data_IF_799646997502
#
_entry.id   IF_799646997502
#
_cell.length_a   1.000
_cell.length_b   1.000
_cell.length_c   1.000
_cell.angle_alpha   90.00
_cell.angle_beta   90.00
_cell.angle_gamma   90.00
#
_symmetry.space_group_name_H-M   'P 1'
#
loop_
_entity.id
_entity.type
_entity.pdbx_description
1 polymer ?
#
# COMPACT_ATOMS: atom_id res chain seq x y z
N UNK A 1 -9.55 -43.77 -8.64
CA UNK A 1 -8.50 -42.78 -9.17
C UNK A 1 -7.01 -43.50 -9.61
N UNK A 2 -6.44 -43.72 -10.18
CA UNK A 2 -5.04 -44.07 -10.30
C UNK A 2 -4.06 -43.42 -9.62
N UNK A 3 -2.62 -43.42 -9.42
CA UNK A 3 -2.09 -42.44 -8.46
C UNK A 3 -1.59 -41.68 -9.64
N UNK A 4 -1.16 -41.62 -10.92
CA UNK A 4 -0.92 -40.42 -11.81
C UNK A 4 -2.08 -39.53 -11.82
N UNK A 5 -3.23 -39.73 -12.20
CA UNK A 5 -4.36 -38.91 -12.40
C UNK A 5 -4.86 -38.25 -11.03
N UNK A 6 -4.10 -38.85 -9.60
CA UNK A 6 -4.15 -38.54 -8.36
C UNK A 6 -3.06 -37.36 -8.02
N UNK A 7 -1.43 -37.43 -8.49
CA UNK A 7 -0.86 -36.66 -8.45
C UNK A 7 -0.93 -35.39 -8.63
N UNK A 8 -1.52 -35.40 -10.31
CA UNK A 8 -1.80 -34.50 -10.93
C UNK A 8 -3.35 -33.96 -10.64
N UNK A 9 -4.05 -33.85 -9.78
CA UNK A 9 -4.78 -33.28 -8.98
C UNK A 9 -4.49 -31.73 -8.73
N UNK A 10 -5.07 -30.40 -8.81
CA UNK A 10 -4.92 -29.17 -8.75
C UNK A 10 -5.01 -29.23 -7.14
N UNK A 11 -4.27 -29.07 -6.70
CA UNK A 11 -4.00 -28.98 -4.54
C UNK A 11 -4.97 -28.50 -4.33
N UNK A 12 -5.81 -27.12 -4.88
CA UNK A 12 -7.19 -26.56 -4.35
C UNK A 12 -8.50 -27.80 -4.26
N UNK A 13 -8.48 -28.72 -5.22
CA UNK A 13 -8.98 -29.76 -5.04
C UNK A 13 -9.16 -30.61 -4.21
N UNK A 14 -8.02 -31.06 -3.85
CA UNK A 14 -7.24 -31.99 -2.70
C UNK A 14 -7.60 -31.17 -1.08
N UNK A 15 -7.13 -29.67 -0.98
CA UNK A 15 -7.52 -28.82 0.02
C UNK A 15 -8.91 -28.85 0.39
N UNK A 16 -9.80 -28.45 -0.41
CA UNK A 16 -11.30 -28.18 -0.35
C UNK A 16 -11.81 -29.95 0.45
N UNK A 17 -11.45 -30.87 -0.37
CA UNK A 17 -11.94 -32.25 0.14
C UNK A 17 -11.08 -32.67 0.87
N UNK A 18 -10.12 -32.23 1.74
CA UNK A 18 -9.88 -32.44 3.11
C UNK A 18 -10.56 -31.56 4.20
N UNK A 19 -10.95 -30.64 3.94
CA UNK A 19 -12.10 -29.75 4.81
C UNK A 19 -13.50 -30.32 4.75
N UNK A 20 -13.69 -31.16 3.99
CA UNK A 20 -14.97 -31.72 3.80
C UNK A 20 -14.59 -33.04 5.16
N UNK A 21 -13.81 -33.45 4.80
CA UNK A 21 -13.46 -34.99 5.88
C UNK A 21 -13.29 -34.03 7.35
N UNK A 22 -13.02 -33.06 7.24
CA UNK A 22 -12.21 -32.43 8.40
C UNK A 22 -13.83 -32.15 9.35
N UNK A 23 -14.85 -31.35 8.44
CA UNK A 23 -15.88 -31.31 8.57
C UNK A 23 -16.94 -32.40 9.22
N UNK A 24 -16.68 -33.60 8.48
CA UNK A 24 -17.76 -34.94 9.00
C UNK A 24 -16.99 -35.30 10.33
N UNK A 25 -15.75 -35.16 10.44
CA UNK A 25 -15.04 -35.52 11.56
C UNK A 25 -15.61 -34.96 12.94
N UNK A 26 -15.67 -33.75 12.98
CA UNK A 26 -16.44 -32.70 13.55
C UNK A 26 -17.89 -32.72 13.75
N UNK A 27 -18.34 -33.22 12.74
CA UNK A 27 -20.07 -33.39 12.78
C UNK A 27 -20.67 -31.70 12.07
N UNK A 28 -19.64 -31.16 11.34
CA UNK A 28 -20.31 -29.54 11.30
C UNK A 28 -20.08 -29.63 9.66
N UNK A 29 -20.95 -29.32 9.04
CA UNK A 29 -20.63 -29.36 7.97
C UNK A 29 -20.54 -28.14 7.44
N UNK A 30 -20.71 -26.85 8.18
CA UNK A 30 -20.51 -25.58 7.87
C UNK A 30 -18.94 -25.10 8.34
N UNK A 31 -18.70 -26.16 9.13
CA UNK A 31 -17.42 -25.70 10.28
C UNK A 31 -16.15 -24.70 9.24
N UNK A 32 -15.39 -23.78 9.64
CA UNK A 32 -14.47 -23.22 8.70
C UNK A 32 -13.23 -23.04 9.74
N UNK A 33 -11.77 -23.78 9.65
CA UNK A 33 -10.89 -23.25 10.42
C UNK A 33 -10.31 -21.88 10.71
N UNK A 34 -10.75 -21.55 11.80
CA UNK A 34 -10.77 -20.29 12.91
C UNK A 34 -8.92 -20.39 13.45
N UNK A 35 -8.43 -21.21 13.36
CA UNK A 35 -6.98 -20.92 14.33
C UNK A 35 -6.27 -22.37 13.63
N UNK A 36 -4.50 -21.85 13.84
CA UNK A 36 -3.74 -22.52 14.07
C UNK A 36 -3.90 -24.32 13.93
N UNK A 37 -4.55 -24.98 15.04
CA UNK A 37 -4.64 -25.94 15.58
C UNK A 37 -5.62 -26.85 14.74
N UNK A 38 -6.51 -26.07 14.16
CA UNK A 38 -7.70 -26.77 13.06
C UNK A 38 -7.02 -26.62 11.60
N UNK A 39 -6.44 -25.88 11.37
CA UNK A 39 -5.41 -25.99 10.48
C UNK A 39 -4.76 -27.07 9.96
N UNK A 40 -3.62 -27.11 11.02
CA UNK A 40 -3.01 -28.49 11.28
C UNK A 40 -3.86 -30.06 11.28
N UNK A 41 -5.12 -29.77 11.72
CA UNK A 41 -5.74 -31.12 11.72
C UNK A 41 -6.07 -31.18 10.25
N UNK A 42 -6.28 -30.52 9.48
CA UNK A 42 -6.58 -30.38 8.08
C UNK A 42 -5.37 -30.73 7.36
N UNK A 43 -4.37 -30.27 7.78
CA UNK A 43 -2.91 -30.79 7.56
C UNK A 43 -2.74 -32.26 7.16
N UNK A 44 -3.16 -33.01 8.53
CA UNK A 44 -2.90 -34.04 8.50
C UNK A 44 -3.87 -35.17 7.75
N UNK A 45 -5.08 -34.60 8.09
CA UNK A 45 -5.97 -35.30 6.87
C UNK A 45 -5.83 -35.59 5.61
N UNK A 46 -4.78 -34.43 5.19
CA UNK A 46 -4.75 -34.24 3.69
C UNK A 46 -3.28 -35.01 3.44
N UNK A 47 -2.68 -35.10 4.26
CA UNK A 47 -1.59 -35.76 4.14
C UNK A 47 -2.14 -37.54 4.18
N UNK A 48 -2.70 -37.73 5.05
CA UNK A 48 -3.62 -38.87 5.10
C UNK A 48 -3.97 -39.69 3.55
N UNK A 49 -4.41 -38.67 2.95
CA UNK A 49 -5.23 -38.91 1.43
C UNK A 49 -4.09 -39.00 0.38
N UNK A 50 -3.03 -39.21 0.80
CA UNK A 50 -1.88 -39.39 -0.21
C UNK A 50 -2.16 -40.79 -0.81
N UNK A 51 -1.47 -41.62 -2.04
CA UNK A 51 -1.48 -42.36 -2.73
C UNK A 51 -0.57 -42.90 -2.82
N UNK A 52 0.27 -44.32 -2.24
CA UNK A 52 1.43 -44.76 -2.64
C UNK A 52 1.84 -45.11 -4.52
N UNK A 53 2.73 -44.67 -4.39
CA UNK A 53 3.38 -45.07 -5.99
C UNK A 53 3.69 -46.43 -5.88
N UNK A 54 3.59 -47.24 -8.04
CA UNK A 54 4.48 -48.28 -8.02
C UNK A 54 5.23 -48.97 -7.35
N UNK A 55 5.73 -48.59 -6.72
CA UNK A 55 6.87 -48.88 -5.70
C UNK A 55 6.64 -48.40 -3.98
N UNK A 56 5.78 -48.43 -3.64
CA UNK A 56 4.78 -47.75 -2.39
C UNK A 56 5.49 -46.28 -1.58
N UNK A 57 5.65 -45.18 -2.68
CA UNK A 57 6.12 -44.30 -1.81
C UNK A 57 5.31 -43.39 -1.94
N UNK A 58 4.97 -42.52 -1.01
CA UNK A 58 4.25 -41.42 -0.96
C UNK A 58 4.28 -39.99 -1.50
N UNK A 59 5.35 -39.95 -2.67
CA UNK A 59 5.49 -38.54 -3.53
C UNK A 59 4.67 -38.17 -4.31
N UNK A 60 3.97 -36.79 -3.55
CA UNK A 60 3.22 -36.21 -4.69
C UNK A 60 3.09 -34.68 -4.23
N UNK A 61 3.67 -34.49 -5.45
CA UNK A 61 4.07 -32.84 -5.23
C UNK A 61 2.81 -32.13 -5.06
N UNK A 62 1.62 -32.15 -5.53
CA UNK A 62 0.75 -31.30 -5.41
C UNK A 62 -0.33 -31.49 -3.79
N UNK A 63 0.59 -32.66 -3.12
CA UNK A 63 0.10 -32.56 -1.58
C UNK A 63 1.00 -32.26 -0.92
N UNK A 64 2.18 -32.08 -1.47
CA UNK A 64 3.25 -30.97 -0.80
C UNK A 64 3.23 -29.76 -0.55
N UNK A 65 2.88 -29.00 -2.35
CA UNK A 65 2.05 -28.13 -2.64
C UNK A 65 1.10 -27.71 -1.64
N UNK A 66 -0.20 -28.45 -1.55
CA UNK A 66 -1.35 -28.06 -1.29
C UNK A 66 -0.97 -27.62 0.55
N UNK A 67 -0.30 -28.81 1.33
CA UNK A 67 0.24 -28.39 2.60
C UNK A 67 0.98 -26.91 2.89
N UNK A 68 1.65 -26.70 2.11
CA UNK A 68 2.85 -25.61 1.97
C UNK A 68 1.62 -24.23 1.61
N UNK A 69 0.46 -24.42 0.93
CA UNK A 69 -0.52 -23.22 0.54
C UNK A 69 -1.63 -23.16 1.96
N UNK A 70 -1.59 -24.26 2.94
CA UNK A 70 -2.62 -24.47 3.27
C UNK A 70 -3.27 -23.30 4.57
N UNK A 71 -1.96 -22.80 4.68
CA UNK A 71 -2.52 -21.60 5.93
C UNK A 71 -3.11 -20.20 5.11
N UNK A 72 -2.52 -19.96 3.41
CA UNK A 72 -3.36 -19.14 2.47
C UNK A 72 -4.52 -19.86 1.84
N UNK A 73 -5.21 -20.80 1.88
CA UNK A 73 -5.96 -20.71 1.27
C UNK A 73 -7.00 -21.10 2.16
N UNK A 74 -6.72 -21.39 3.27
CA UNK A 74 -7.68 -21.31 4.13
C UNK A 74 -7.90 -20.16 5.26
N UNK A 75 -8.54 -19.42 4.57
CA UNK A 75 -8.45 -17.55 5.01
C UNK A 75 -9.39 -17.57 4.63
N UNK A 76 -10.86 -16.77 5.63
CA UNK A 76 -12.09 -16.48 5.62
C UNK A 76 -11.86 -15.36 4.65
N UNK A 77 -12.50 -15.28 3.64
CA UNK A 77 -12.53 -14.13 2.48
C UNK A 77 -13.70 -12.94 2.98
N UNK A 78 -12.60 -11.87 3.14
CA UNK A 78 -13.25 -10.84 3.90
C UNK A 78 -12.43 -9.40 2.85
N UNK A 79 -13.75 -8.37 2.95
CA UNK A 79 -13.35 -7.28 2.41
C UNK A 79 -12.03 -6.45 3.20
N UNK A 80 -11.18 -6.15 2.17
CA UNK A 80 -9.67 -5.74 2.74
C UNK A 80 -10.21 -3.92 3.10
N UNK A 81 -8.96 -3.36 4.25
CA UNK A 81 -9.14 -2.30 4.76
C UNK A 81 -9.61 -0.74 3.50
N UNK A 82 -8.61 -0.72 2.75
CA UNK A 82 -8.75 0.15 1.52
C UNK A 82 -9.56 -0.08 1.03
N UNK A 83 -10.31 -1.09 0.74
CA UNK A 83 -11.72 -1.06 0.27
C UNK A 83 -13.13 -0.68 0.87
N UNK A 84 -13.20 -0.89 1.98
CA UNK A 84 -13.68 -0.65 3.15
C UNK A 84 -13.74 1.22 3.26
N UNK A 85 -12.95 1.70 3.39
CA UNK A 85 -12.77 3.33 3.51
C UNK A 85 -12.86 3.87 2.14
N UNK A 86 -12.93 3.35 0.96
CA UNK A 86 -13.51 3.29 -0.69
C UNK A 86 -14.92 3.62 -0.45
N UNK A 87 -15.63 2.37 0.16
CA UNK A 87 -17.11 2.30 0.89
C UNK A 87 -17.66 3.46 1.62
N UNK A 88 -16.76 3.47 2.71
CA UNK A 88 -17.22 4.61 3.76
C UNK A 88 -17.37 6.21 3.11
N UNK A 89 -16.82 6.61 1.80
CA UNK A 89 -16.36 7.47 0.77
C UNK A 89 -17.64 8.25 0.88
N UNK A 90 -17.94 9.74 1.04
CA UNK A 90 -19.08 10.35 0.80
C UNK A 90 -19.49 10.17 -1.36
N UNK A 91 -18.38 9.89 -1.46
CA UNK A 91 -18.76 9.83 -3.06
C UNK A 91 -19.03 8.27 -3.61
N UNK A 92 -19.01 7.50 -2.95
CA UNK A 92 -19.22 5.84 -2.55
C UNK A 92 -20.97 5.87 -2.98
N UNK A 93 -21.52 7.47 -2.40
CA UNK A 93 -22.96 7.31 -2.30
C UNK A 93 -23.64 7.68 -3.41
N UNK A 94 -24.70 6.81 -3.63
CA UNK A 94 -25.09 7.31 -4.75
C UNK A 94 -25.80 8.71 -5.24
N UNK A 95 -26.41 8.48 -4.18
CA UNK A 95 -27.20 9.94 -3.61
C UNK A 95 -25.96 10.96 -3.62
N UNK A 96 -25.16 11.04 -3.75
CA UNK A 96 -24.20 12.25 -3.24
C UNK A 96 -23.24 12.43 -4.88
N UNK A 97 -23.71 11.32 -5.45
CA UNK A 97 -23.04 11.83 -7.20
C UNK A 97 -23.95 12.73 -8.09
N UNK A 98 -23.03 13.74 -8.42
CA UNK A 98 -23.40 14.83 -9.17
C UNK A 98 -22.88 14.78 -10.50
N UNK A 99 -23.15 15.28 -11.98
CA UNK A 99 -22.30 15.37 -12.57
C UNK A 99 -20.76 15.98 -12.38
N UNK A 100 -20.72 17.11 -11.48
CA UNK A 100 -19.77 17.83 -11.44
C UNK A 100 -18.58 17.05 -10.44
N UNK A 101 -19.00 16.12 -9.53
CA UNK A 101 -18.26 15.48 -8.36
C UNK A 101 -17.76 13.88 -9.44
N UNK A 102 -18.66 13.67 -9.97
CA UNK A 102 -18.76 11.51 -10.53
C UNK A 102 -17.74 11.71 -11.43
N UNK A 103 -17.20 10.85 -11.10
CA UNK A 103 -16.25 9.75 -12.16
C UNK A 103 -16.31 8.92 -12.85
N UNK A 104 -16.13 7.54 -13.74
CA UNK A 104 -15.92 6.37 -13.83
C UNK A 104 -15.44 5.74 -12.55
N UNK A 105 -14.30 6.20 -11.49
CA UNK A 105 -13.94 5.49 -9.87
C UNK A 105 -14.90 5.23 -9.66
N UNK A 106 -15.64 6.62 -9.86
CA UNK A 106 -16.71 6.37 -8.20
C UNK A 106 -18.29 5.86 -8.04
N UNK A 107 -18.68 5.86 -9.93
CA UNK A 107 -19.55 4.87 -10.54
C UNK A 107 -19.29 3.72 -10.25
N UNK A 108 -17.95 3.06 -10.16
CA UNK A 108 -17.58 1.54 -10.55
C UNK A 108 -17.60 1.27 -9.15
N UNK A 109 -16.61 2.35 -7.88
CA UNK A 109 -17.02 1.71 -6.73
C UNK A 109 -18.61 1.96 -5.15
N UNK A 110 -19.42 2.66 -6.68
CA UNK A 110 -20.40 2.48 -5.73
C UNK A 110 -21.30 1.15 -6.51
N UNK A 111 -21.09 0.70 -7.79
CA UNK A 111 -21.96 -0.51 -8.50
C UNK A 111 -21.15 -1.27 -7.52
N UNK A 112 -19.69 -1.31 -7.05
CA UNK A 112 -19.24 -2.12 -6.25
C UNK A 112 -19.59 -2.75 -5.03
N UNK A 113 -19.95 -1.87 -4.60
CA UNK A 113 -20.47 -1.56 -2.99
C UNK A 113 -21.91 -2.15 -3.12
N UNK A 114 -23.02 -1.86 -3.83
CA UNK A 114 -24.40 -2.83 -4.55
C UNK A 114 -23.83 -4.03 -4.63
N UNK A 115 -22.98 -4.76 -4.94
CA UNK A 115 -23.04 -6.08 -5.60
C UNK A 115 -22.53 -6.50 -4.17
N UNK A 116 -21.28 -5.84 -3.27
CA UNK A 116 -21.00 -6.68 -1.95
C UNK A 116 -22.02 -6.37 -0.66
N UNK A 117 -23.02 -5.37 -1.01
CA UNK A 117 -24.07 -5.59 -0.22
C UNK A 117 -25.33 -6.75 -0.37
N UNK A 118 -25.16 -7.21 -1.52
CA UNK A 118 -25.96 -8.00 -2.16
C UNK A 118 -25.29 -9.38 -1.79
N UNK A 119 -23.85 -9.36 -1.99
CA UNK A 119 -23.37 -10.97 -1.98
C UNK A 119 -22.56 -11.13 -0.55
N UNK A 120 -22.40 -10.02 0.01
CA UNK A 120 -21.09 -9.98 1.30
C UNK A 120 -19.45 -10.36 0.72
N UNK A 121 -19.74 -10.02 -0.51
CA UNK A 121 -18.13 -10.50 -0.83
C UNK A 121 -17.88 -9.99 -2.19
N UNK A 122 -16.41 -9.53 -1.88
CA UNK A 122 -15.86 -8.66 -3.65
C UNK A 122 -16.35 -9.35 -4.79
N UNK A 123 -16.23 -9.41 -5.93
CA UNK A 123 -16.29 -10.15 -7.14
C UNK A 123 -15.11 -10.74 -7.40
N UNK A 124 -15.42 -12.24 -7.81
CA UNK A 124 -14.12 -12.79 -7.60
C UNK A 124 -13.10 -12.31 -9.26
N UNK A 125 -11.52 -12.42 -8.97
CA UNK A 125 -10.90 -12.27 -9.55
C UNK A 125 -10.67 -12.77 -11.13
N UNK A 126 -11.17 -13.93 -11.35
CA UNK A 126 -10.99 -14.91 -12.24
C UNK A 126 -9.53 -15.67 -12.40
N UNK A 127 -8.81 -15.28 -11.55
CA UNK A 127 -7.08 -15.62 -11.71
C UNK A 127 -7.19 -16.68 -10.58
N UNK A 128 -6.04 -17.86 -10.96
CA UNK A 128 -5.57 -18.71 -10.01
C UNK A 128 -4.44 -19.17 -10.37
N UNK A 129 -3.60 -19.04 -9.16
CA UNK A 129 -2.27 -19.51 -9.28
C UNK A 129 -1.80 -20.62 -9.95
N UNK A 130 -0.73 -20.75 -10.42
CA UNK A 130 0.34 -22.07 -10.93
C UNK A 130 -0.31 -23.16 -9.58
N UNK A 131 -0.34 -24.25 -10.22
CA UNK A 131 0.04 -25.59 -9.59
C UNK A 131 -0.02 -26.78 -10.16
N UNK A 132 0.30 -27.58 -9.69
CA UNK A 132 1.19 -28.81 -9.91
C UNK A 132 -0.24 -29.79 -10.33
N UNK A 133 -0.41 -29.58 -11.57
CA UNK A 133 -1.80 -30.08 -11.86
C UNK A 133 -1.57 -30.66 -13.28
N UNK A 134 -2.37 -32.14 -13.95
CA UNK A 134 -3.22 -32.16 -15.35
C UNK A 134 -3.60 -30.70 -16.05
N UNK A 135 -2.93 -30.77 -17.04
CA UNK A 135 -3.64 -29.26 -18.16
C UNK A 135 -4.75 -29.17 -17.99
N UNK A 136 -5.87 -30.26 -18.62
CA UNK A 136 -6.91 -30.57 -18.46
C UNK A 136 -8.03 -29.90 -17.38
N UNK A 137 -7.50 -30.28 -16.34
CA UNK A 137 -7.80 -30.20 -14.85
C UNK A 137 -7.61 -28.74 -14.20
N UNK A 138 -6.48 -28.08 -14.76
CA UNK A 138 -6.39 -26.55 -14.35
C UNK A 138 -7.44 -26.11 -15.34
N UNK A 139 -7.20 -26.08 -16.65
CA UNK A 139 -7.67 -25.37 -18.00
C UNK A 139 -9.01 -25.09 -17.53
N UNK A 140 -10.13 -26.57 -17.16
CA UNK A 140 -11.36 -26.15 -16.51
C UNK A 140 -11.82 -25.63 -15.30
N UNK A 141 -10.77 -25.89 -14.00
CA UNK A 141 -10.79 -24.78 -13.14
C UNK A 141 -10.45 -23.68 -13.12
N UNK A 142 -9.69 -23.09 -14.12
CA UNK A 142 -9.83 -22.02 -14.61
C UNK A 142 -10.69 -20.84 -15.37
N UNK A 143 -11.07 -21.64 -16.08
CA UNK A 143 -12.70 -21.73 -17.16
C UNK A 143 -13.38 -21.62 -16.15
N UNK A 144 -14.14 -21.81 -15.22
CA UNK A 144 -15.02 -22.14 -13.92
C UNK A 144 -14.82 -20.91 -13.32
N UNK A 145 -13.29 -20.10 -12.81
CA UNK A 145 -13.28 -18.83 -12.03
C UNK A 145 -13.54 -17.92 -13.12
N UNK A 146 -13.02 -17.77 -14.49
CA UNK A 146 -13.24 -16.64 -15.24
C UNK A 146 -14.58 -16.39 -15.93
N UNK A 147 -15.13 -17.77 -15.79
CA UNK A 147 -16.94 -17.47 -16.11
C UNK A 147 -17.39 -17.00 -14.98
N UNK A 148 -17.17 -17.63 -13.77
CA UNK A 148 -17.51 -16.85 -12.67
C UNK A 148 -17.45 -15.15 -12.69
N UNK A 149 -16.14 -14.98 -12.69
CA UNK A 149 -15.83 -13.73 -12.91
C UNK A 149 -16.41 -12.49 -13.53
N UNK A 150 -16.33 -13.21 -14.72
CA UNK A 150 -17.12 -12.19 -16.01
C UNK A 150 -18.78 -11.93 -15.55
N UNK A 151 -19.37 -13.21 -14.93
CA UNK A 151 -21.02 -12.87 -14.65
C UNK A 151 -20.43 -11.80 -13.42
N UNK A 152 -19.96 -11.82 -12.48
CA UNK A 152 -19.91 -10.84 -11.56
C UNK A 152 -19.68 -9.75 -12.13
N UNK A 153 -18.58 -9.31 -12.85
CA UNK A 153 -18.78 -8.06 -13.63
C UNK A 153 -19.79 -7.24 -14.32
N UNK A 154 -20.22 -8.07 -15.12
CA UNK A 154 -21.94 -8.10 -16.17
C UNK A 154 -22.39 -7.49 -14.99
N UNK A 155 -22.79 -8.11 -13.87
CA UNK A 155 -23.89 -7.53 -12.93
C UNK A 155 -23.56 -6.18 -12.29
N UNK A 156 -21.97 -6.08 -11.77
CA UNK A 156 -21.28 -4.86 -11.33
C UNK A 156 -21.86 -3.15 -12.68
N UNK A 157 -21.69 -4.53 -13.82
CA UNK A 157 -21.78 -3.09 -15.02
C UNK A 157 -22.98 -2.67 -15.06
N UNK A 158 -23.91 -3.55 -15.02
CA UNK A 158 -25.52 -3.42 -14.91
C UNK A 158 -26.11 -2.58 -13.55
N UNK A 159 -25.30 -2.61 -12.82
CA UNK A 159 -25.14 -1.82 -11.50
C UNK A 159 -24.84 -0.25 -11.60
N UNK A 160 -23.73 -0.24 -12.55
CA UNK A 160 -23.10 0.92 -12.95
C UNK A 160 -24.19 2.06 -13.88
N UNK A 161 -24.38 0.97 -14.73
CA UNK A 161 -25.24 1.19 -16.02
C UNK A 161 -26.74 2.57 -15.12
N UNK A 162 -27.43 1.92 -14.29
CA UNK A 162 -28.54 2.34 -13.55
C UNK A 162 -27.71 3.63 -12.75
N UNK A 163 -26.68 3.55 -12.02
CA UNK A 163 -25.93 5.03 -11.51
C UNK A 163 -25.83 6.06 -12.43
N UNK A 164 -25.13 5.48 -13.62
CA UNK A 164 -24.98 6.65 -14.83
C UNK A 164 -26.64 6.96 -15.33
N UNK A 165 -27.23 6.44 -15.73
CA UNK A 165 -28.34 6.68 -15.98
C UNK A 165 -29.06 7.57 -14.88
N UNK A 166 -29.31 7.29 -13.67
CA UNK A 166 -29.82 8.19 -12.28
C UNK A 166 -29.03 9.70 -12.47
N UNK A 167 -27.51 9.64 -12.82
CA UNK A 167 -26.78 10.45 -12.41
C UNK A 167 -26.79 12.07 -13.90
N UNK A 168 -26.64 11.39 -15.18
CA UNK A 168 -26.34 11.66 -16.27
C UNK A 168 -28.09 12.13 -17.13
N UNK A 169 -28.56 11.18 -16.89
CA UNK A 169 -30.05 10.71 -17.56
C UNK A 169 -29.82 9.52 -18.40
N UNK A 170 -30.94 9.15 -19.41
CA UNK A 170 -30.71 8.44 -20.55
C UNK A 170 -29.79 8.61 -21.44
N UNK A 171 -28.61 9.20 -21.53
CA UNK A 171 -28.16 9.66 -22.89
C UNK A 171 -26.42 9.42 -22.38
N UNK A 172 -26.34 8.90 -21.41
CA UNK A 172 -24.37 8.18 -21.15
C UNK A 172 -24.32 7.22 -21.11
N UNK A 173 -24.96 6.00 -21.76
CA UNK A 173 -24.57 4.55 -21.16
C UNK A 173 -22.85 4.20 -21.95
N UNK A 174 -22.22 4.98 -22.71
CA UNK A 174 -20.88 4.52 -23.24
C UNK A 174 -19.85 5.26 -22.84
N UNK A 175 -19.99 5.87 -21.38
CA UNK A 175 -19.34 6.55 -20.64
C UNK A 175 -18.27 5.44 -20.04
N UNK A 176 -18.89 4.26 -19.39
CA UNK A 176 -17.53 3.23 -18.98
C UNK A 176 -18.26 1.59 -19.48
N UNK A 177 -17.11 1.51 -20.83
CA UNK A 177 -17.02 0.39 -21.43
C UNK A 177 -17.12 -0.99 -20.58
N UNK A 178 -17.43 -2.31 -20.68
CA UNK A 178 -17.49 -3.13 -19.85
C UNK A 178 -16.13 -3.67 -19.80
N UNK A 179 -15.31 -3.61 -20.46
CA UNK A 179 -13.96 -3.57 -20.07
C UNK A 179 -13.25 -3.08 -19.44
N UNK A 180 -13.78 -1.89 -18.79
CA UNK A 180 -12.93 -0.91 -18.01
C UNK A 180 -13.99 -1.75 -16.87
N UNK A 181 -15.11 -2.24 -16.54
CA UNK A 181 -15.99 -2.71 -15.84
C UNK A 181 -14.40 -4.21 -15.27
N UNK A 182 -14.83 -5.23 -16.06
CA UNK A 182 -14.22 -6.06 -15.82
C UNK A 182 -12.84 -6.08 -15.03
N UNK A 183 -11.60 -5.21 -15.60
CA UNK A 183 -10.59 -4.70 -15.20
C UNK A 183 -11.01 -4.15 -13.12
N UNK A 184 -11.76 -3.48 -13.00
CA UNK A 184 -12.19 -2.46 -12.30
C UNK A 184 -12.30 -3.96 -11.04
N UNK A 185 -13.29 -5.07 -11.74
CA UNK A 185 -13.56 -5.91 -10.94
C UNK A 185 -12.60 -7.04 -10.41
N UNK A 186 -11.70 -7.56 -11.63
CA UNK A 186 -10.38 -8.26 -11.67
C UNK A 186 -9.68 -7.56 -10.05
N UNK A 187 -9.35 -6.53 -10.37
CA UNK A 187 -8.73 -5.40 -9.26
C UNK A 187 -9.37 -4.64 -7.84
N UNK A 188 -10.65 -5.37 -7.33
CA UNK A 188 -11.76 -4.89 -6.46
C UNK A 188 -11.10 -5.05 -5.44
N UNK A 189 -10.36 -5.85 -4.82
CA UNK A 189 -9.54 -6.34 -4.03
C UNK A 189 -8.49 -4.81 -3.47
N UNK A 190 -7.88 -4.48 -4.52
CA UNK A 190 -6.95 -3.32 -4.63
C UNK A 190 -6.89 -2.14 -4.86
N UNK A 191 -8.92 -1.93 -4.56
CA UNK A 191 -8.40 -0.37 -5.19
C UNK A 191 -8.77 0.45 -3.76
N UNK A 192 -8.20 1.73 -4.35
CA UNK A 192 -8.03 2.53 -3.01
C UNK A 192 -8.23 4.24 -3.53
N UNK A 193 -8.25 4.93 -2.57
CA UNK A 193 -8.19 6.37 -2.30
C UNK A 193 -7.21 6.90 -1.41
N UNK A 194 -6.33 7.60 -2.67
CA UNK A 194 -5.25 8.47 -1.51
C UNK A 194 -5.39 10.25 -1.45
N UNK A 195 -5.73 10.71 -0.46
CA UNK A 195 -5.85 11.90 -0.48
C UNK A 195 -4.71 12.76 0.20
N UNK A 196 -4.04 13.79 -0.05
CA UNK A 196 -2.87 14.08 -0.35
C UNK A 196 -3.57 15.69 0.87
N UNK A 197 -2.61 16.07 1.57
CA UNK A 197 -3.13 17.80 1.93
C UNK A 197 -2.03 19.03 1.33
N UNK A 198 -2.69 20.01 1.08
CA UNK A 198 -2.37 20.86 0.21
C UNK A 198 -1.10 21.97 0.81
N UNK A 199 -0.31 22.23 0.79
CA UNK A 199 0.73 22.71 0.72
C UNK A 199 0.38 24.30 1.83
N UNK A 200 -0.94 24.38 2.16
CA UNK A 200 -1.53 25.40 2.87
C UNK A 200 -1.31 24.85 4.23
N UNK A 201 -2.13 23.63 4.13
CA UNK A 201 -2.15 22.78 5.40
C UNK A 201 -0.52 22.59 5.88
N UNK A 202 0.06 22.38 5.38
CA UNK A 202 1.26 21.65 5.96
C UNK A 202 2.11 23.31 6.40
N UNK A 203 1.87 24.18 5.71
CA UNK A 203 2.56 25.38 6.29
C UNK A 203 1.96 26.20 7.39
N UNK A 204 0.75 25.70 7.25
CA UNK A 204 -0.14 26.65 8.79
C UNK A 204 0.25 25.29 9.79
N UNK A 205 0.39 24.13 9.79
CA UNK A 205 1.11 23.27 10.90
C UNK A 205 2.42 23.26 11.17
N UNK A 206 3.01 23.89 10.54
CA UNK A 206 4.33 23.98 10.23
C UNK A 206 5.14 22.66 10.96
N UNK A 207 6.16 22.49 11.82
CA UNK A 207 6.63 21.70 11.67
C UNK A 207 6.64 20.43 13.06
N UNK A 208 5.34 20.94 13.49
CA UNK A 208 4.24 20.04 14.61
C UNK A 208 4.08 18.48 14.33
N UNK A 209 3.52 18.33 12.93
CA UNK A 209 3.14 16.82 12.75
C UNK A 209 4.49 16.13 12.74
N UNK A 210 5.29 16.64 12.35
CA UNK A 210 6.68 16.02 12.17
C UNK A 210 7.47 15.81 13.63
N UNK A 211 7.49 16.47 14.56
CA UNK A 211 8.43 16.53 16.04
C UNK A 211 8.00 15.00 16.71
N UNK A 212 6.72 14.62 16.75
CA UNK A 212 6.60 13.62 17.36
C UNK A 212 7.77 11.98 17.05
N UNK A 213 7.90 12.37 15.60
CA UNK A 213 8.71 10.88 14.87
C UNK A 213 9.91 11.15 14.59
N UNK A 214 10.30 12.25 15.96
CA UNK A 214 11.96 12.67 15.41
C UNK A 214 12.63 11.91 16.71
N UNK A 215 13.57 11.16 16.60
CA UNK A 215 14.66 10.29 17.59
C UNK A 215 15.88 11.10 17.85
N UNK A 216 16.56 10.75 18.33
CA UNK A 216 17.44 11.40 19.27
C UNK A 216 18.62 11.09 18.23
N UNK A 217 19.25 12.01 18.10
CA UNK A 217 20.80 11.64 16.94
C UNK A 217 21.60 10.92 17.82
N UNK A 218 22.31 9.70 17.18
CA UNK A 218 22.67 8.61 17.11
C UNK A 218 24.57 9.11 17.26
N UNK A 219 24.75 8.67 18.77
CA UNK A 219 26.29 9.48 18.52
C UNK A 219 27.01 9.04 17.58
N UNK A 220 27.81 9.84 17.91
CA UNK A 220 29.01 9.96 16.53
C UNK A 220 30.24 8.55 16.66
N UNK A 221 30.21 7.37 16.40
CA UNK A 221 31.23 6.74 16.54
C UNK A 221 32.59 7.04 16.32
N UNK A 222 34.03 6.76 16.70
CA UNK A 222 34.94 8.10 16.55
C UNK A 222 35.84 8.41 15.76
N UNK A 223 35.77 9.31 15.07
CA UNK A 223 36.35 10.73 13.87
C UNK A 223 36.28 10.51 12.52
N UNK A 224 35.29 10.25 11.93
CA UNK A 224 35.79 10.37 10.51
C UNK A 224 34.27 9.91 10.16
N UNK A 225 33.15 9.89 10.55
CA UNK A 225 32.13 9.34 10.52
C UNK A 225 31.33 10.28 11.03
N UNK A 226 30.31 11.38 9.99
CA UNK A 226 29.19 12.39 9.80
C UNK A 226 28.44 11.91 10.89
N UNK A 227 27.97 12.86 12.01
CA UNK A 227 26.25 12.53 13.05
C UNK A 227 25.73 12.10 12.38
N UNK A 228 24.40 11.06 12.36
CA UNK A 228 23.47 10.07 12.00
C UNK A 228 22.35 10.91 12.87
N UNK A 229 21.68 11.57 11.95
CA UNK A 229 20.29 12.12 12.15
C UNK A 229 19.24 10.97 11.92
N UNK A 230 17.88 11.23 12.04
CA UNK A 230 16.59 11.48 11.39
C UNK A 230 16.55 11.72 10.20
N UNK A 231 16.11 11.29 8.73
CA UNK A 231 15.89 11.97 7.88
C UNK A 231 14.59 13.15 7.91
N UNK A 232 13.67 13.30 8.78
CA UNK A 232 12.80 13.63 9.23
C UNK A 232 13.82 15.62 10.09
N UNK A 233 15.04 15.18 10.51
CA UNK A 233 16.15 16.11 11.28
C UNK A 233 16.24 17.29 10.07
N UNK A 234 16.70 16.76 8.58
CA UNK A 234 17.27 17.23 7.58
C UNK A 234 15.39 18.23 6.90
N UNK A 235 14.76 17.43 7.21
CA UNK A 235 13.03 18.50 6.53
C UNK A 235 12.73 19.68 7.61
N UNK A 236 13.36 19.86 8.62
CA UNK A 236 12.93 20.96 10.00
C UNK A 236 14.52 21.97 9.41
N UNK A 237 15.59 21.33 8.83
CA UNK A 237 16.65 22.06 8.77
C UNK A 237 16.04 23.04 7.11
N UNK A 238 15.35 22.55 6.54
CA UNK A 238 15.27 22.29 5.18
C UNK A 238 14.74 23.96 5.19
N UNK A 239 13.66 23.72 6.20
CA UNK A 239 12.27 25.27 6.46
C UNK A 239 12.82 25.97 7.36
N UNK A 240 13.98 25.66 7.90
CA UNK A 240 14.60 27.03 8.61
C UNK A 240 15.79 27.39 8.01
N UNK A 241 15.99 26.60 6.70
CA UNK A 241 17.09 27.47 5.12
C UNK A 241 15.95 28.11 4.52
N UNK A 242 14.82 27.93 4.08
CA UNK A 242 13.63 28.91 3.57
C UNK A 242 13.58 30.00 4.22
N UNK A 243 13.40 30.07 5.72
CA UNK A 243 13.16 31.07 6.21
C UNK A 243 14.76 32.12 6.36
N UNK A 244 15.71 31.37 5.91
CA UNK A 244 17.20 32.38 6.20
C UNK A 244 17.16 32.64 4.46
N UNK A 245 16.76 32.08 3.45
CA UNK A 245 16.66 32.69 2.11
C UNK A 245 15.82 33.43 2.27
N UNK A 246 14.42 33.61 2.88
CA UNK A 246 13.97 34.77 3.28
C UNK A 246 14.18 36.16 3.58
N UNK A 247 14.97 36.17 4.76
CA UNK A 247 15.77 37.18 5.19
C UNK A 247 16.85 37.49 4.50
N UNK A 248 17.73 36.67 4.04
CA UNK A 248 19.00 36.88 3.23
C UNK A 248 19.14 37.34 2.30
N UNK A 249 18.11 36.59 1.45
CA UNK A 249 18.39 36.40 -0.09
C UNK A 249 18.99 35.53 -0.49
N UNK A 250 19.70 34.50 0.08
CA UNK A 250 21.06 33.78 -0.21
C UNK A 250 20.70 32.91 0.69
N UNK A 251 21.80 30.85 0.42
CA UNK A 251 21.39 29.91 1.12
C UNK A 251 22.88 30.25 2.61
N UNK A 252 22.43 29.26 3.11
CA UNK A 252 23.53 29.30 4.64
C UNK A 252 24.74 28.87 3.87
N UNK A 253 26.22 29.36 3.86
CA UNK A 253 27.33 28.43 3.40
C UNK A 253 27.37 29.19 2.11
N UNK A 254 26.54 29.86 1.42
CA UNK A 254 27.21 30.67 0.02
C UNK A 254 27.52 32.49 0.36
N UNK A 255 28.07 32.79 -1.13
CA UNK A 255 28.83 34.26 -0.78
C UNK A 255 29.66 34.65 0.29
N UNK A 256 30.69 33.97 0.15
CA UNK A 256 31.87 33.96 1.03
C UNK A 256 31.78 34.09 2.44
N UNK A 257 30.74 34.05 3.05
CA UNK A 257 30.01 34.31 4.39
C UNK A 257 30.57 33.03 5.35
N UNK A 258 31.91 33.45 5.95
CA UNK A 258 31.90 32.59 6.75
C UNK A 258 31.18 31.68 7.81
N UNK A 259 30.85 29.92 7.85
CA UNK A 259 30.28 28.92 7.97
C UNK A 259 29.60 29.34 9.26
N UNK A 260 30.47 29.39 9.77
CA UNK A 260 29.41 30.02 11.46
C UNK A 260 28.95 30.78 12.01
N UNK A 261 29.02 31.81 11.24
CA UNK A 261 28.29 33.08 11.56
C UNK A 261 26.71 32.80 10.69
N UNK A 262 26.74 31.80 9.47
CA UNK A 262 25.49 31.13 8.92
C UNK A 262 25.16 30.41 9.86
N UNK A 263 25.98 29.12 10.64
CA UNK A 263 25.34 28.60 10.78
C UNK A 263 24.16 28.89 12.60
N UNK A 264 24.90 30.17 13.72
CA UNK A 264 24.21 30.66 14.41
C UNK A 264 23.00 31.27 13.97
N UNK A 265 23.02 32.05 12.89
CA UNK A 265 21.82 32.25 12.22
C UNK A 265 20.62 31.10 11.99
N UNK A 266 20.87 30.75 11.43
CA UNK A 266 20.11 29.18 10.68
C UNK A 266 19.75 28.52 12.17
N UNK A 267 20.67 28.53 13.12
CA UNK A 267 20.35 27.55 14.32
C UNK A 267 19.33 28.87 15.23
N UNK A 268 19.21 29.61 14.84
CA UNK A 268 17.97 31.19 15.58
C UNK A 268 17.00 31.16 14.98
N UNK A 269 17.14 30.38 13.62
CA UNK A 269 15.84 30.32 12.47
C UNK A 269 15.03 28.91 13.15
N UNK A 270 15.81 27.48 13.62
CA UNK A 270 15.11 26.41 14.18
C UNK A 270 14.49 26.64 15.44
N UNK A 271 15.55 27.58 16.16
CA UNK A 271 14.72 27.99 17.74
C UNK A 271 13.45 28.41 17.45
N UNK A 272 13.46 29.49 16.49
CA UNK A 272 12.11 30.34 15.89
C UNK A 272 10.89 29.07 15.51
N UNK A 273 11.45 28.12 14.75
CA UNK A 273 10.11 27.28 14.23
C UNK A 273 9.69 26.20 15.57
N UNK A 274 11.15 25.71 16.31
CA UNK A 274 10.37 25.12 17.67
C UNK A 274 9.34 26.12 18.55
N UNK A 275 9.78 27.29 18.47
CA UNK A 275 8.95 28.34 19.67
C UNK A 275 7.34 28.44 18.50
N UNK A 276 7.38 28.32 17.50
CA UNK A 276 5.99 28.58 16.65
C UNK A 276 5.04 27.40 17.30
N UNK A 277 5.54 26.26 17.62
CA UNK A 277 4.50 25.26 18.33
C UNK A 277 4.10 25.62 19.18
N UNK A 278 4.29 26.39 19.82
CA UNK A 278 3.88 26.73 21.39
C UNK A 278 3.75 25.49 22.36
N UNK A 279 4.72 24.63 22.37
CA UNK A 279 4.53 23.66 23.01
C UNK A 279 6.22 23.71 23.62
N UNK A 280 5.85 24.02 25.01
CA UNK A 280 7.29 24.23 25.81
C UNK A 280 8.01 22.79 26.07
N UNK A 281 7.74 21.83 26.30
CA UNK A 281 8.42 20.97 26.04
C UNK A 281 9.21 20.63 24.71
N UNK A 282 9.33 20.24 23.51
CA UNK A 282 9.47 20.84 22.24
C UNK A 282 10.43 21.82 22.14
N UNK A 283 10.23 22.88 22.93
CA UNK A 283 11.04 24.18 22.35
C UNK A 283 12.47 23.45 23.05
N UNK A 284 12.52 22.89 24.75
CA UNK A 284 12.75 22.51 25.36
C UNK A 284 14.32 21.39 24.97
N UNK A 285 13.78 20.80 24.03
CA UNK A 285 14.31 19.82 23.22
C UNK A 285 14.89 20.40 22.00
N UNK A 286 14.39 21.29 21.37
CA UNK A 286 15.04 22.11 20.17
C UNK A 286 16.58 21.36 19.77
N UNK A 287 17.73 21.92 20.77
CA UNK A 287 19.18 21.96 20.60
C UNK A 287 19.39 20.58 20.71
N UNK A 288 18.61 19.46 21.21
CA UNK A 288 18.88 18.15 21.58
C UNK A 288 18.76 17.80 20.25
N UNK A 289 17.92 17.63 19.79
CA UNK A 289 17.05 17.27 18.38
C UNK A 289 17.45 17.67 17.05
N UNK A 290 18.09 18.92 17.24
CA UNK A 290 18.79 19.35 15.93
C UNK A 290 20.44 20.14 16.72
N UNK A 291 21.45 19.36 16.78
CA UNK A 291 23.02 19.83 16.72
C UNK A 291 23.46 20.46 16.20
N UNK A 292 24.52 21.20 16.95
CA UNK A 292 24.56 22.19 15.99
C UNK A 292 25.84 21.85 14.93
N UNK A 293 26.16 20.79 15.25
CA UNK A 293 26.90 20.01 14.36
C UNK A 293 26.37 19.75 12.74
N UNK A 294 24.96 19.45 13.08
CA UNK A 294 23.57 19.33 12.06
C UNK A 294 23.58 20.67 11.44
N UNK A 295 23.13 21.24 12.06
CA UNK A 295 23.34 22.61 11.56
C UNK A 295 24.60 23.39 10.42
N UNK A 296 25.64 23.33 11.36
CA UNK A 296 27.12 23.12 10.16
C UNK A 296 27.22 22.39 8.90
N UNK A 297 26.37 21.32 9.21
CA UNK A 297 26.46 20.38 7.90
C UNK A 297 25.55 21.19 6.94
N UNK A 298 24.44 21.61 6.83
CA UNK A 298 23.32 22.71 6.12
C UNK A 298 24.51 23.96 5.63
N UNK A 299 25.20 24.36 6.49
CA UNK A 299 26.29 25.35 5.72
C UNK A 299 26.75 24.83 5.03
N UNK A 300 27.63 23.52 5.46
CA UNK A 300 29.07 22.82 4.58
C UNK A 300 28.14 22.48 3.26
N UNK A 301 27.00 22.06 2.85
CA UNK A 301 26.59 21.73 1.58
C UNK A 301 26.47 23.23 0.97
N UNK A 302 26.13 24.30 1.62
CA UNK A 302 26.45 25.42 0.53
C UNK A 302 25.15 25.30 -0.90
N UNK A 303 23.93 24.90 -0.38
CA UNK A 303 23.09 24.98 -1.39
C UNK A 303 23.49 24.01 -2.73
N UNK A 304 24.52 23.56 -2.57
CA UNK A 304 25.40 22.46 -3.43
C UNK A 304 24.14 21.43 -4.00
N UNK A 305 24.46 20.97 -5.18
CA UNK A 305 23.54 19.39 -5.63
C UNK A 305 24.36 19.05 -6.27
N UNK A 306 24.68 17.59 -5.50
CA UNK A 306 25.54 16.64 -5.63
C UNK A 306 24.64 16.27 -6.87
N UNK A 307 25.12 15.45 -8.04
CA UNK A 307 24.70 14.58 -9.20
C UNK A 307 24.36 13.78 -8.58
N UNK A 308 25.07 12.27 -8.09
CA UNK A 308 24.76 11.46 -7.28
C UNK A 308 23.43 11.41 -6.34
N UNK A 309 23.13 12.32 -6.19
CA UNK A 309 21.82 12.33 -5.12
C UNK A 309 20.30 12.96 -5.97
N UNK A 310 21.06 13.84 -6.61
CA UNK A 310 20.00 14.41 -7.72
C UNK A 310 19.22 13.54 -8.84
N UNK A 311 21.00 12.27 -9.20
CA UNK A 311 20.02 11.24 -9.75
C UNK A 311 19.51 10.25 -9.51
N UNK A 312 19.87 10.00 -8.23
CA UNK A 312 18.66 8.97 -7.24
C UNK A 312 17.22 9.68 -7.27
N UNK A 313 17.11 10.99 -6.81
CA UNK A 313 15.63 11.53 -6.46
C UNK A 313 15.56 12.12 -7.94
N UNK A 314 15.84 11.82 -9.09
CA UNK A 314 15.56 11.77 -10.43
C UNK A 314 14.60 10.78 -10.61
N UNK A 315 15.28 9.48 -10.61
CA UNK A 315 14.54 7.99 -10.67
C UNK A 315 13.42 7.97 -9.81
N UNK A 316 13.17 8.21 -8.72
CA UNK A 316 12.21 8.21 -7.82
C UNK A 316 11.39 8.77 -8.05
N UNK A 317 11.33 10.04 -8.36
CA UNK A 317 10.41 11.38 -8.96
C UNK A 317 9.60 11.12 -10.21
N UNK A 318 10.79 10.72 -11.35
CA UNK A 318 10.05 10.17 -12.50
C UNK A 318 9.05 8.69 -12.64
N UNK A 319 9.09 8.33 -11.33
CA UNK A 319 8.52 6.84 -11.18
C UNK A 319 7.26 7.30 -10.71
N UNK A 320 7.35 8.18 -9.27
CA UNK A 320 5.79 8.70 -8.88
C UNK A 320 5.05 9.57 -9.77
N UNK A 321 5.80 10.43 -11.17
CA UNK A 321 4.82 10.95 -12.18
C UNK A 321 4.35 10.04 -13.38
N UNK A 322 5.39 9.06 -13.19
CA UNK A 322 4.88 7.68 -14.06
C UNK A 322 3.62 6.97 -13.70
N UNK A 323 3.58 6.96 -12.71
CA UNK A 323 2.19 6.31 -11.26
C UNK A 323 0.63 7.36 -11.61
N UNK A 324 1.27 8.39 -11.41
CA UNK A 324 0.28 9.35 -11.36
C UNK A 324 -0.41 9.67 -12.79
N UNK A 325 0.67 9.49 -13.86
CA UNK A 325 -0.16 10.33 -15.13
C UNK A 325 -0.43 8.45 -15.65
N UNK A 326 -0.39 6.87 -15.11
CA UNK A 326 -0.97 5.78 -15.42
C UNK A 326 -2.12 5.72 -14.88
N UNK A 327 -2.05 6.11 -13.75
CA UNK A 327 -3.42 5.49 -12.54
C UNK A 327 -2.90 4.42 -12.19
N UNK A 328 -1.41 3.67 -12.30
CA UNK A 328 -1.26 2.34 -11.98
C UNK A 328 0.01 2.38 -10.82
N UNK A 329 -0.10 1.56 -9.45
CA UNK A 329 0.58 1.59 -8.86
C UNK A 329 -0.17 2.45 -7.26
N UNK A 330 0.69 2.90 -6.16
CA UNK A 330 0.10 3.49 -5.12
C UNK A 330 1.20 4.65 -5.49
N UNK A 331 0.96 6.06 -5.77
CA UNK A 331 2.52 7.13 -5.45
C UNK A 331 2.46 6.97 -3.93
N UNK A 332 3.54 7.78 -3.34
CA UNK A 332 3.93 7.86 -1.96
C UNK A 332 2.70 8.99 -1.54
N UNK A 333 2.41 8.77 -0.23
CA UNK A 333 1.47 9.93 0.35
C UNK A 333 2.77 10.78 0.92
N UNK A 334 2.11 12.14 0.46
CA UNK A 334 2.58 13.42 0.45
C UNK A 334 3.83 13.67 0.78
N UNK A 335 5.15 13.43 1.86
CA UNK A 335 6.24 13.42 1.93
C UNK A 335 7.45 12.89 1.38
N UNK A 336 8.45 12.60 0.99
CA UNK A 336 9.82 11.72 0.83
C UNK A 336 10.53 12.67 1.09
N UNK A 337 11.22 11.93 2.18
CA UNK A 337 13.13 12.23 2.08
C UNK A 337 14.08 11.58 2.06
N UNK A 338 15.26 11.81 1.91
CA UNK A 338 16.38 10.67 1.49
C UNK A 338 17.71 11.31 1.98
N UNK A 339 18.03 10.28 3.19
CA UNK A 339 19.60 10.98 3.47
C UNK A 339 20.46 10.25 2.67
N UNK A 340 21.46 11.31 2.43
CA UNK A 340 22.76 10.39 1.31
C UNK A 340 23.86 10.22 2.15
N UNK A 341 23.47 10.52 3.64
CA UNK A 341 24.55 9.99 4.49
C UNK A 341 24.69 8.37 5.38
N UNK A 342 23.26 8.02 5.74
CA UNK A 342 22.53 7.03 5.95
C UNK A 342 22.49 6.04 5.02
N UNK A 343 22.00 6.46 3.52
CA UNK A 343 21.52 5.66 2.57
C UNK A 343 20.04 5.50 2.58
N UNK A 344 19.62 6.18 3.48
CA UNK A 344 17.83 5.64 4.33
C UNK A 344 16.95 6.65 3.63
N UNK A 345 16.14 6.67 3.36
CA UNK A 345 14.61 7.44 3.28
C UNK A 345 13.32 7.18 3.95
N UNK A 346 12.81 7.99 4.44
CA UNK A 346 11.43 8.10 5.21
C UNK A 346 10.37 8.36 4.53
N UNK A 347 9.25 8.14 4.41
CA UNK A 347 8.04 8.89 4.06
C UNK A 347 6.67 9.44 4.95
N UNK A 348 6.74 10.56 5.06
CA UNK A 348 5.90 11.36 5.95
C UNK A 348 4.68 11.99 5.50
N UNK A 349 4.12 11.98 5.97
CA UNK A 349 2.45 12.63 6.23
C UNK A 349 2.49 14.20 6.78
N UNK A 350 2.35 15.14 6.08
CA UNK A 350 2.78 16.70 7.25
C UNK A 350 0.94 17.21 6.91
#
# INVERSE_FOLDING_TARGET
>A
MDHERHSHTPYALVVLQALEIWRQKIGDLKAFPENYKQRKEIGEILLEMRMPDKNGVLDEDNFAEAKNSLNRILMKTTIPENVRQVFEHELCKVENLTPETCNWFWILAAALKGFVDKHGVLPISGQLPDMTSDSARYAKLLNLYRNEAEKHAKEVHEMALIIIEHVYGSRSYDMIPFEQTKKFCKQAAFIGVQKGSSLKQESDQGISPILPRITDPEPAVPSTSPMRVCPLTWLILIKATDNFYNGKKRFPGTNGVPQHIDAEDLARRVEQLFNDTKNAELVSKAKTLIPIEVVNEICRYGASEPHVIASILGGIVSQEAIKLATHQYVPVDNTFIYDGHKQSAETIRL
#
